data_IF_724086919111
#
_entry.id   IF_724086919111
#
_cell.length_a   1.000
_cell.length_b   1.000
_cell.length_c   1.000
_cell.angle_alpha   90.00
_cell.angle_beta   90.00
_cell.angle_gamma   90.00
#
_symmetry.space_group_name_H-M   'P 1'
#
loop_
_entity.id
_entity.type
_entity.pdbx_description
1 polymer ?
#
# COMPACT_ATOMS: atom_id res chain seq x y z
N UNK A 1 2.82 14.99 -18.50
CA UNK A 1 2.40 13.53 -17.66
C UNK A 1 2.72 12.61 -18.61
N UNK A 2 3.87 11.96 -18.56
CA UNK A 2 4.18 10.41 -18.58
C UNK A 2 3.51 9.25 -18.34
N UNK A 3 2.85 8.48 -18.67
CA UNK A 3 1.88 6.97 -18.18
C UNK A 3 3.42 5.97 -19.10
N UNK A 4 3.11 4.70 -18.10
CA UNK A 4 4.36 3.55 -18.73
C UNK A 4 3.65 3.09 -17.42
N UNK A 5 3.49 1.04 -18.42
CA UNK A 5 2.87 -0.04 -17.62
C UNK A 5 4.45 -0.26 -16.96
N UNK A 6 4.35 -1.12 -15.79
CA UNK A 6 5.07 -1.83 -14.72
C UNK A 6 5.93 -2.83 -15.93
N UNK A 7 5.71 -3.25 -17.07
CA UNK A 7 6.18 -4.21 -17.89
C UNK A 7 7.01 -2.78 -19.19
N UNK A 8 7.31 -1.78 -18.73
CA UNK A 8 7.63 -0.72 -19.89
C UNK A 8 9.16 -0.91 -19.78
N UNK A 9 10.03 -1.25 -20.26
CA UNK A 9 11.53 -0.55 -20.72
C UNK A 9 11.56 0.87 -20.54
N UNK A 10 12.14 0.91 -19.50
CA UNK A 10 12.46 2.91 -19.42
C UNK A 10 13.63 3.05 -18.71
N UNK A 11 14.39 3.89 -18.61
CA UNK A 11 15.57 4.75 -18.47
C UNK A 11 15.24 6.04 -17.92
N UNK A 12 16.25 6.89 -16.97
CA UNK A 12 16.74 8.20 -16.96
C UNK A 12 18.20 8.13 -17.64
N UNK A 13 17.96 9.25 -18.71
CA UNK A 13 18.93 9.60 -19.17
C UNK A 13 19.92 10.45 -18.47
N UNK A 14 21.20 10.66 -18.29
CA UNK A 14 22.03 11.63 -17.61
C UNK A 14 21.70 13.06 -18.27
N UNK A 15 21.55 14.14 -17.01
CA UNK A 15 21.22 15.54 -17.11
C UNK A 15 22.43 16.23 -17.21
N UNK A 16 22.19 17.23 -18.06
CA UNK A 16 23.17 17.79 -18.88
C UNK A 16 22.93 18.98 -18.76
N UNK A 17 22.16 19.62 -17.97
CA UNK A 17 21.53 21.22 -17.92
C UNK A 17 21.99 21.73 -17.01
N UNK A 18 21.98 23.35 -16.83
CA UNK A 18 22.51 23.81 -15.66
C UNK A 18 21.77 24.13 -14.70
N UNK A 19 20.34 23.75 -14.37
CA UNK A 19 19.83 24.09 -13.75
C UNK A 19 18.55 22.05 -13.28
N UNK A 20 17.73 22.21 -12.33
CA UNK A 20 17.60 20.97 -11.29
C UNK A 20 16.31 20.37 -12.54
N UNK A 21 16.34 19.12 -12.59
CA UNK A 21 15.15 18.65 -13.22
C UNK A 21 13.96 17.85 -12.04
N UNK A 22 12.88 18.50 -11.86
CA UNK A 22 12.02 17.94 -10.73
C UNK A 22 11.18 17.07 -11.53
N UNK A 23 11.03 15.95 -10.28
CA UNK A 23 9.82 14.54 -11.15
C UNK A 23 9.04 14.50 -9.84
N UNK A 24 7.81 14.21 -10.24
CA UNK A 24 6.84 13.84 -9.13
C UNK A 24 6.35 12.16 -9.96
N UNK A 25 6.58 10.80 -9.21
CA UNK A 25 6.58 9.75 -9.23
C UNK A 25 5.31 8.92 -8.78
N UNK A 26 4.31 9.07 -9.66
CA UNK A 26 3.12 8.21 -8.88
C UNK A 26 3.49 6.75 -9.15
N UNK A 27 3.03 6.00 -8.24
CA UNK A 27 2.90 4.37 -8.80
C UNK A 27 1.64 3.99 -8.41
N UNK A 28 0.90 2.94 -9.06
CA UNK A 28 -0.55 2.96 -8.86
C UNK A 28 -0.23 1.36 -9.07
N UNK A 29 -0.85 1.02 -8.49
CA UNK A 29 -0.53 -1.20 -8.33
C UNK A 29 -2.00 -1.27 -7.65
N UNK A 30 -2.41 -2.41 -7.95
CA UNK A 30 -4.09 -3.34 -7.28
C UNK A 30 -3.68 -3.52 -6.30
N UNK A 31 -5.04 -3.19 -5.50
CA UNK A 31 -4.50 -2.90 -3.65
C UNK A 31 -4.49 -3.93 -2.74
N UNK A 32 -3.80 -5.28 -3.73
CA UNK A 32 -2.91 -6.57 -3.13
C UNK A 32 -1.63 -6.26 -3.32
N UNK A 33 -1.51 -5.38 -4.16
CA UNK A 33 0.46 -5.09 -4.54
C UNK A 33 1.18 -4.34 -4.04
N UNK A 34 1.19 -4.33 -2.83
CA UNK A 34 2.69 -3.46 -2.36
C UNK A 34 4.03 -3.97 -1.72
N UNK A 35 4.83 -2.97 -1.84
CA UNK A 35 6.51 -3.12 -1.24
C UNK A 35 6.13 -2.50 0.29
N UNK A 36 6.08 -3.56 1.21
CA UNK A 36 6.40 -2.67 2.42
C UNK A 36 5.99 -3.64 3.87
N UNK A 37 6.71 -3.89 4.60
CA UNK A 37 6.88 -4.69 5.63
C UNK A 37 5.36 -4.15 6.36
N UNK A 38 4.31 -4.59 6.19
CA UNK A 38 3.20 -4.11 6.62
C UNK A 38 2.93 -2.52 7.33
N UNK A 39 3.26 -1.62 6.65
CA UNK A 39 3.67 -0.68 6.62
C UNK A 39 4.45 0.35 8.02
N UNK A 40 5.33 -0.81 8.14
CA UNK A 40 6.33 -0.21 9.22
C UNK A 40 6.98 1.38 9.46
N UNK A 41 6.48 2.04 10.63
CA UNK A 41 6.31 1.31 11.88
C UNK A 41 4.81 1.80 12.25
N UNK A 42 3.84 1.91 10.82
CA UNK A 42 2.77 2.56 10.93
C UNK A 42 2.20 3.20 9.60
N UNK A 43 0.77 3.01 9.07
CA UNK A 43 0.85 3.79 7.93
C UNK A 43 0.20 5.53 8.26
N UNK A 44 0.26 6.39 7.91
CA UNK A 44 0.52 7.89 8.78
C UNK A 44 -1.13 7.78 8.08
N UNK A 45 -2.17 7.98 9.20
CA UNK A 45 -3.03 8.18 8.67
C UNK A 45 -3.56 9.85 8.52
N UNK A 46 -2.52 10.77 8.65
CA UNK A 46 -3.11 12.55 8.86
C UNK A 46 -2.82 12.51 7.43
N UNK A 47 -2.12 11.26 6.32
CA UNK A 47 -2.43 11.72 5.02
C UNK A 47 -3.64 11.36 4.43
N UNK A 48 -4.59 10.94 4.88
CA UNK A 48 -5.58 10.77 4.80
C UNK A 48 -6.81 12.09 4.92
N UNK A 49 -6.48 12.99 6.07
CA UNK A 49 -7.40 13.81 6.30
C UNK A 49 -7.67 14.65 5.15
N UNK A 50 -8.81 15.16 4.58
CA UNK A 50 -9.24 16.59 4.25
C UNK A 50 -9.40 15.76 2.32
N UNK A 51 -9.13 14.34 2.56
CA UNK A 51 -9.24 13.40 0.86
C UNK A 51 -10.54 13.23 0.81
N UNK A 52 -11.14 13.75 -0.58
CA UNK A 52 -12.33 13.36 -1.21
C UNK A 52 -12.47 12.31 -0.61
N UNK A 53 -13.64 11.14 -0.69
CA UNK A 53 -14.14 9.67 -0.70
C UNK A 53 -13.00 8.94 -1.89
N UNK A 54 -13.26 9.53 -3.20
CA UNK A 54 -12.29 8.73 -4.29
C UNK A 54 -10.59 9.10 -4.49
N UNK A 55 -9.50 10.21 -4.04
CA UNK A 55 -8.55 10.18 -3.41
C UNK A 55 -8.02 9.19 -2.49
N UNK A 56 -9.12 8.68 -1.17
CA UNK A 56 -8.75 8.30 -0.10
C UNK A 56 -8.59 7.19 -0.26
N UNK A 57 -10.08 6.22 -1.58
CA UNK A 57 -10.15 5.06 -1.84
C UNK A 57 -7.80 5.10 -2.62
N UNK A 58 -7.66 6.09 -3.24
CA UNK A 58 -6.27 5.37 -3.92
C UNK A 58 -5.31 6.12 -3.23
N UNK A 59 -5.30 6.18 -1.97
CA UNK A 59 -3.96 6.77 -1.36
C UNK A 59 -4.37 5.75 -0.07
N UNK A 60 -5.17 5.10 0.30
CA UNK A 60 -5.48 3.68 1.46
C UNK A 60 -4.51 2.86 1.25
N UNK A 61 -3.69 2.16 2.66
CA UNK A 61 -2.80 1.17 2.46
C UNK A 61 -3.85 0.29 1.95
N UNK A 62 -2.51 -0.85 1.02
CA UNK A 62 -2.99 -1.88 0.36
C UNK A 62 -4.12 -3.11 1.55
N UNK A 63 -5.05 -3.39 0.76
CA UNK A 63 -6.13 -4.23 1.43
C UNK A 63 -5.12 -6.00 1.38
N UNK A 64 -4.50 -6.32 2.31
CA UNK A 64 -4.17 -7.94 2.49
C UNK A 64 -4.81 -8.35 3.63
N UNK A 65 -5.54 -9.59 3.53
CA UNK A 65 -6.56 -10.32 4.66
C UNK A 65 -5.50 -10.56 5.54
N UNK A 66 -4.07 -10.81 5.50
CA UNK A 66 -3.50 -11.04 6.39
C UNK A 66 -3.19 -9.55 7.32
N UNK A 67 -3.77 -8.98 7.27
CA UNK A 67 -3.83 -7.37 7.85
C UNK A 67 -5.08 -6.84 9.25
N UNK A 68 -5.85 -7.65 8.57
CA UNK A 68 -7.29 -7.96 9.57
C UNK A 68 -8.11 -6.76 8.87
N UNK A 69 -7.70 -7.05 7.48
CA UNK A 69 -8.89 -6.05 6.64
C UNK A 69 -10.09 -6.25 6.55
N UNK A 70 -11.24 -5.63 6.58
CA UNK A 70 -12.47 -5.92 5.94
C UNK A 70 -12.48 -5.75 4.89
N UNK A 71 -12.79 -7.04 4.00
CA UNK A 71 -12.79 -7.44 2.65
C UNK A 71 -14.72 -7.79 2.43
N UNK A 72 -14.87 -6.95 1.02
CA UNK A 72 -16.24 -7.87 0.59
C UNK A 72 -16.14 -9.18 0.21
N UNK A 73 -17.41 -9.74 0.41
CA UNK A 73 -17.81 -11.15 -0.30
C UNK A 73 -18.77 -11.12 -0.94
N UNK A 74 -19.15 -12.06 -2.48
CA UNK A 74 -19.96 -11.48 -2.63
C UNK A 74 -21.32 -12.23 -2.22
N UNK A 75 -22.02 -12.02 -1.99
CA UNK A 75 -23.54 -12.57 -1.18
C UNK A 75 -23.40 -12.34 0.17
N UNK A 76 -22.47 -11.98 1.05
CA UNK A 76 -22.37 -11.29 2.12
C UNK A 76 -22.81 -9.56 2.25
N UNK A 77 -23.70 -9.38 3.38
CA UNK A 77 -24.27 -8.48 3.73
C UNK A 77 -23.59 -7.27 4.37
N UNK A 78 -22.69 -7.81 5.69
CA UNK A 78 -21.41 -6.94 6.09
C UNK A 78 -20.12 -7.56 5.40
N UNK A 79 -19.31 -6.84 5.86
CA UNK A 79 -17.76 -7.18 5.35
C UNK A 79 -17.46 -8.02 6.41
N UNK A 80 -16.18 -9.49 5.89
CA UNK A 80 -15.56 -10.06 6.71
C UNK A 80 -14.43 -9.95 7.22
N UNK A 81 -13.54 -9.82 8.20
CA UNK A 81 -12.08 -10.04 8.53
C UNK A 81 -11.68 -11.46 8.55
N UNK A 82 -10.96 -11.62 7.73
CA UNK A 82 -10.65 -12.84 7.45
C UNK A 82 -8.71 -12.70 8.10
N UNK A 83 -8.78 -12.88 9.67
CA UNK A 83 -7.27 -12.82 10.08
C UNK A 83 -6.27 -13.65 9.88
N UNK A 84 -5.42 -13.38 10.28
CA UNK A 84 -3.88 -14.78 10.83
C UNK A 84 -4.27 -15.31 12.10
N UNK A 85 -4.61 -16.30 12.26
CA UNK A 85 -4.38 -17.14 13.56
C UNK A 85 -3.47 -16.16 14.89
N UNK A 86 -4.14 -16.53 16.03
CA UNK A 86 -3.51 -15.72 17.60
C UNK A 86 -2.14 -16.29 17.41
N UNK A 87 -1.97 -17.33 17.09
CA UNK A 87 -0.93 -18.30 17.54
C UNK A 87 0.43 -17.49 16.39
N UNK A 88 0.31 -17.09 14.61
CA UNK A 88 0.80 -16.53 14.20
C UNK A 88 1.29 -15.11 14.66
N UNK A 89 0.36 -14.16 14.82
CA UNK A 89 0.24 -13.31 15.71
C UNK A 89 1.14 -12.97 16.44
N UNK A 90 1.31 -13.87 17.60
CA UNK A 90 1.99 -13.86 18.48
C UNK A 90 3.56 -14.24 18.09
N UNK A 91 3.77 -15.53 17.16
CA UNK A 91 4.67 -15.41 16.54
C UNK A 91 5.56 -14.08 16.24
N UNK A 92 5.56 -13.67 14.87
CA UNK A 92 5.15 -12.98 14.39
C UNK A 92 5.41 -11.48 15.65
N UNK A 93 5.08 -11.22 16.64
CA UNK A 93 5.34 -10.77 17.84
C UNK A 93 6.56 -10.72 18.23
N UNK A 94 6.70 -11.91 18.33
CA UNK A 94 7.87 -13.07 19.19
C UNK A 94 9.60 -12.24 18.44
N UNK A 95 9.55 -12.70 16.91
CA UNK A 95 10.35 -12.64 16.26
C UNK A 95 10.58 -11.04 15.79
N UNK A 96 9.96 -10.93 15.23
CA UNK A 96 9.55 -9.61 14.53
C UNK A 96 9.26 -7.87 15.20
N UNK A 97 8.44 -8.38 16.25
CA UNK A 97 8.16 -7.15 17.07
C UNK A 97 6.83 -6.35 16.41
N UNK A 98 6.05 -7.08 16.16
CA UNK A 98 4.91 -6.79 14.90
C UNK A 98 4.29 -7.91 14.53
N UNK A 99 2.61 -7.31 14.75
CA UNK A 99 1.72 -8.92 14.45
C UNK A 99 1.66 -9.07 13.17
N UNK A 100 2.07 -8.42 12.64
CA UNK A 100 2.45 -8.50 10.83
C UNK A 100 3.69 -8.61 10.36
N UNK A 101 4.17 -9.59 9.74
CA UNK A 101 5.02 -9.53 8.94
C UNK A 101 5.22 -10.43 7.74
#
# INVERSE_FOLDING_TARGET
VVFFSEATVHGAFPWNADHERRIALYRFAPAIVAYGRSYSPSWPLEMLEGLTANQRAVLEPPYAERLDRPVVRLGEAEPEVNGRSLEKKRFDQEVFGTAYF
#
